data_IF_919703677729
#
_entry.id   IF_919703677729
#
_cell.length_a   1.000
_cell.length_b   1.000
_cell.length_c   1.000
_cell.angle_alpha   90.00
_cell.angle_beta   90.00
_cell.angle_gamma   90.00
#
_symmetry.space_group_name_H-M   'P 1'
#
loop_
_entity.id
_entity.type
_entity.pdbx_description
1 polymer ?
#
# COMPACT_ATOMS: atom_id res chain seq x y z
N UNK A 1 -4.37 -56.70 -53.38
CA UNK A 1 -4.48 -55.69 -52.01
C UNK A 1 -5.65 -56.57 -51.25
N UNK A 2 -4.67 -56.89 -49.63
CA UNK A 2 -5.89 -57.86 -49.21
C UNK A 2 -6.57 -56.81 -48.06
N UNK A 3 -7.60 -57.22 -48.45
CA UNK A 3 -8.69 -56.20 -47.34
C UNK A 3 -8.64 -56.75 -45.67
N UNK A 4 -7.97 -57.95 -45.27
CA UNK A 4 -8.23 -57.84 -43.93
C UNK A 4 -7.01 -56.85 -43.32
N UNK A 5 -5.26 -56.49 -43.70
CA UNK A 5 -5.03 -55.27 -43.79
C UNK A 5 -5.17 -54.38 -43.60
N UNK A 6 -6.01 -54.05 -44.02
CA UNK A 6 -6.27 -52.74 -44.10
C UNK A 6 -7.66 -52.01 -43.59
N UNK A 7 -8.43 -53.27 -42.75
CA UNK A 7 -9.56 -52.83 -42.00
C UNK A 7 -8.59 -52.72 -40.41
N UNK A 8 -7.55 -53.83 -40.07
CA UNK A 8 -6.78 -53.69 -38.65
C UNK A 8 -5.59 -52.28 -38.97
N UNK A 9 -5.65 -52.05 -40.25
CA UNK A 9 -4.47 -50.66 -40.59
C UNK A 9 -5.52 -48.94 -40.01
N UNK A 10 -6.60 -49.25 -40.77
CA UNK A 10 -7.58 -48.23 -40.49
C UNK A 10 -8.35 -48.27 -39.03
N UNK A 11 -8.64 -49.34 -38.02
CA UNK A 11 -8.93 -49.37 -37.02
C UNK A 11 -7.80 -48.95 -35.99
N UNK A 12 -6.73 -49.13 -36.10
CA UNK A 12 -5.30 -48.96 -35.48
C UNK A 12 -5.35 -46.96 -35.92
N UNK A 13 -5.23 -47.07 -36.45
CA UNK A 13 -5.37 -45.38 -36.93
C UNK A 13 -6.32 -44.35 -36.18
N UNK A 14 -7.68 -44.88 -36.57
CA UNK A 14 -9.31 -44.65 -35.34
C UNK A 14 -8.55 -44.73 -34.24
N UNK A 15 -7.99 -45.83 -33.24
CA UNK A 15 -7.65 -46.18 -32.00
C UNK A 15 -6.73 -44.92 -31.50
N UNK A 16 -5.66 -44.45 -32.40
CA UNK A 16 -4.54 -43.95 -32.13
C UNK A 16 -4.82 -42.63 -32.44
N UNK A 17 -5.98 -41.89 -33.61
CA UNK A 17 -6.53 -40.91 -33.61
C UNK A 17 -7.31 -40.30 -32.14
N UNK A 18 -7.90 -40.98 -31.47
CA UNK A 18 -8.65 -40.96 -29.90
C UNK A 18 -7.94 -41.01 -28.91
N UNK A 19 -7.19 -41.40 -29.20
CA UNK A 19 -6.16 -41.51 -27.99
C UNK A 19 -5.23 -40.32 -28.21
N UNK A 20 -4.72 -39.55 -29.13
CA UNK A 20 -4.45 -38.05 -29.79
C UNK A 20 -5.49 -37.27 -29.22
N UNK A 21 -6.81 -37.52 -29.64
CA UNK A 21 -7.88 -36.52 -29.56
C UNK A 21 -7.98 -35.93 -27.64
N UNK A 22 -7.86 -37.35 -27.07
CA UNK A 22 -7.97 -37.43 -25.26
C UNK A 22 -6.74 -36.59 -24.92
N UNK A 23 -5.43 -36.61 -25.13
CA UNK A 23 -4.38 -35.77 -25.23
C UNK A 23 -4.34 -35.06 -25.14
N UNK A 24 -4.67 -34.29 -26.34
CA UNK A 24 -5.03 -33.24 -27.34
C UNK A 24 -6.10 -32.04 -25.90
N UNK A 25 -6.59 -32.48 -25.54
CA UNK A 25 -8.22 -32.49 -24.85
C UNK A 25 -7.38 -32.30 -23.31
N UNK A 26 -6.73 -33.41 -23.25
CA UNK A 26 -6.07 -33.25 -21.81
C UNK A 26 -5.11 -31.71 -22.09
N UNK A 27 -4.51 -31.58 -22.92
CA UNK A 27 -3.27 -30.29 -22.74
C UNK A 27 -3.84 -29.06 -22.60
N UNK A 28 -4.86 -29.04 -23.41
CA UNK A 28 -6.59 -27.57 -23.44
C UNK A 28 -6.61 -27.42 -22.19
N UNK A 29 -6.64 -28.33 -21.38
CA UNK A 29 -7.54 -28.75 -19.79
C UNK A 29 -6.49 -27.33 -18.84
N UNK A 30 -5.23 -28.11 -18.87
CA UNK A 30 -4.34 -27.90 -17.95
C UNK A 30 -3.68 -26.42 -18.31
N UNK A 31 -3.54 -26.25 -20.00
CA UNK A 31 -3.30 -24.85 -20.65
C UNK A 31 -4.57 -23.49 -19.89
N UNK A 32 -5.94 -24.36 -19.76
CA UNK A 32 -6.63 -23.21 -19.44
C UNK A 32 -6.50 -23.13 -17.75
N UNK A 33 -6.53 -24.51 -17.54
CA UNK A 33 -5.97 -23.82 -15.20
C UNK A 33 -4.79 -23.53 -15.13
N UNK A 34 -3.83 -23.43 -16.00
CA UNK A 34 -2.35 -22.56 -15.67
C UNK A 34 -2.94 -21.11 -16.37
N UNK A 35 -3.65 -20.60 -17.42
CA UNK A 35 -4.13 -19.60 -17.63
C UNK A 35 -5.14 -18.59 -17.09
N UNK A 36 -5.84 -19.38 -16.48
CA UNK A 36 -6.76 -19.13 -14.85
C UNK A 36 -6.02 -18.92 -13.96
N UNK A 37 -4.89 -19.79 -13.64
CA UNK A 37 -3.87 -19.61 -12.06
C UNK A 37 -3.48 -18.37 -12.48
N UNK A 38 -2.38 -18.17 -13.67
CA UNK A 38 -1.65 -17.07 -14.26
C UNK A 38 -2.25 -15.83 -13.88
N UNK A 39 -4.06 -15.70 -14.40
CA UNK A 39 -4.64 -14.27 -14.01
C UNK A 39 -4.86 -14.31 -12.77
N UNK A 40 -5.25 -15.32 -11.96
CA UNK A 40 -5.49 -14.78 -10.22
C UNK A 40 -3.67 -14.65 -9.61
N UNK A 41 -2.88 -14.85 -9.83
CA UNK A 41 -1.42 -14.53 -9.39
C UNK A 41 -0.92 -13.29 -10.52
N UNK A 42 -2.03 -12.01 -10.50
CA UNK A 42 -1.56 -10.82 -11.03
C UNK A 42 -0.80 -10.39 -9.80
N UNK A 43 0.80 -9.90 -10.58
CA UNK A 43 1.81 -9.48 -9.76
C UNK A 43 1.75 -9.05 -7.96
N UNK A 44 2.21 -9.50 -7.58
CA UNK A 44 2.36 -9.20 -6.18
C UNK A 44 3.47 -8.22 -6.27
N UNK A 45 3.13 -6.90 -5.84
CA UNK A 45 4.08 -6.19 -6.34
C UNK A 45 4.39 -5.45 -4.95
N UNK A 46 5.76 -6.25 -4.06
CA UNK A 46 6.30 -6.41 -3.11
C UNK A 46 7.04 -4.35 -3.22
N UNK A 47 6.03 -3.56 -3.09
CA UNK A 47 6.84 -2.15 -2.27
C UNK A 47 7.41 -2.09 -0.85
N UNK A 48 8.19 -2.14 -1.04
CA UNK A 48 9.80 -2.36 -0.03
C UNK A 48 9.64 -0.80 0.73
N UNK A 49 8.97 -0.50 1.58
CA UNK A 49 8.95 0.87 2.05
C UNK A 49 10.09 0.55 2.99
N UNK A 50 11.01 1.94 2.95
CA UNK A 50 12.15 2.11 3.71
C UNK A 50 12.12 1.76 4.88
N UNK A 51 12.79 0.55 5.43
CA UNK A 51 13.43 0.18 6.37
C UNK A 51 13.02 -0.70 7.49
N UNK A 52 11.60 -0.81 7.23
CA UNK A 52 11.35 -1.92 8.90
C UNK A 52 9.99 -2.70 8.61
N UNK A 53 9.90 -3.29 7.50
CA UNK A 53 8.95 -4.57 7.12
C UNK A 53 9.21 -5.54 7.75
N UNK A 54 8.65 -6.09 8.71
CA UNK A 54 8.60 -7.63 9.27
C UNK A 54 8.36 -8.28 8.42
N UNK A 55 9.03 -9.62 8.02
CA UNK A 55 9.11 -10.47 7.03
C UNK A 55 7.82 -10.90 6.19
N UNK A 56 6.63 -10.64 6.71
CA UNK A 56 5.47 -11.26 6.01
C UNK A 56 4.26 -9.94 5.65
N UNK A 57 5.16 -9.02 5.20
CA UNK A 57 4.30 -7.82 4.69
C UNK A 57 3.69 -8.40 3.08
N UNK A 58 2.61 -8.27 2.80
CA UNK A 58 2.27 -8.92 1.51
C UNK A 58 1.28 -7.81 0.94
N UNK A 59 1.41 -8.14 -0.23
CA UNK A 59 0.55 -6.85 -1.06
C UNK A 59 0.00 -6.97 -2.05
N UNK A 60 -1.38 -7.90 -2.97
CA UNK A 60 -2.41 -8.26 -3.75
C UNK A 60 -2.48 -6.93 -4.70
N UNK A 61 -3.68 -6.99 -5.52
CA UNK A 61 -3.85 -5.96 -6.67
C UNK A 61 -5.33 -5.09 -5.51
N UNK A 62 -6.18 -5.57 -5.17
CA UNK A 62 -7.32 -5.38 -3.51
C UNK A 62 -7.27 -5.55 -2.42
N UNK A 63 -5.93 -6.01 -1.93
CA UNK A 63 -5.63 -6.49 -1.03
C UNK A 63 -4.23 -6.40 -0.33
N UNK A 64 -4.08 -5.93 0.99
CA UNK A 64 -3.03 -6.17 1.80
C UNK A 64 -2.64 -6.65 3.11
N UNK A 65 -1.57 -7.36 3.51
CA UNK A 65 -1.41 -7.91 4.36
C UNK A 65 -1.70 -6.72 5.69
N UNK A 66 -2.32 -6.89 7.36
CA UNK A 66 -2.21 -5.70 8.31
C UNK A 66 -1.01 -5.29 8.17
N UNK A 67 0.21 -5.73 8.44
CA UNK A 67 1.61 -5.40 8.93
C UNK A 67 2.06 -4.73 7.65
N UNK A 68 1.53 -4.82 6.64
CA UNK A 68 2.15 -3.60 5.35
C UNK A 68 0.95 -2.80 5.67
N UNK A 69 -0.17 -2.67 5.83
CA UNK A 69 -1.07 -1.87 6.48
C UNK A 69 -0.58 -0.84 7.37
N UNK A 70 -0.30 -1.33 8.57
CA UNK A 70 -0.06 -0.54 9.76
C UNK A 70 1.61 0.11 8.88
N UNK A 71 2.77 -0.94 8.66
CA UNK A 71 3.62 -0.02 8.26
C UNK A 71 3.50 1.13 6.94
N UNK A 72 3.14 1.43 6.47
CA UNK A 72 2.29 2.54 5.43
C UNK A 72 1.87 3.73 6.45
N UNK A 73 0.26 3.06 6.86
CA UNK A 73 0.52 4.14 7.45
C UNK A 73 1.00 4.97 8.46
N UNK A 74 2.38 3.98 9.22
CA UNK A 74 3.15 4.99 9.80
C UNK A 74 4.08 5.77 9.39
N UNK A 75 4.41 5.32 8.01
CA UNK A 75 4.89 6.03 6.98
C UNK A 75 4.34 7.39 6.55
N UNK A 76 3.36 7.06 6.21
CA UNK A 76 2.24 8.48 5.76
C UNK A 76 2.41 9.32 7.50
N UNK A 77 2.10 9.22 8.67
CA UNK A 77 2.11 9.80 9.47
C UNK A 77 3.26 10.37 9.63
N UNK A 78 4.17 9.80 10.16
CA UNK A 78 5.26 10.18 10.06
C UNK A 78 6.15 11.35 9.28
N UNK A 79 5.85 10.91 7.82
CA UNK A 79 5.72 11.60 6.51
C UNK A 79 5.17 13.40 6.62
N UNK A 80 3.56 13.30 6.92
CA UNK A 80 2.84 14.10 7.15
C UNK A 80 3.22 15.14 8.26
N UNK A 81 3.56 14.12 9.43
CA UNK A 81 3.83 15.43 10.94
C UNK A 81 5.17 15.81 10.72
N UNK A 82 6.27 15.40 9.47
CA UNK A 82 6.89 16.21 10.08
C UNK A 82 7.53 17.11 8.91
N UNK A 83 6.16 17.73 8.24
CA UNK A 83 5.75 19.28 7.52
C UNK A 83 6.45 20.37 7.83
N UNK A 84 7.52 20.50 7.68
CA UNK A 84 8.15 22.46 7.77
C UNK A 84 7.54 23.11 6.72
N UNK A 85 7.96 24.43 6.76
CA UNK A 85 7.15 25.56 5.81
C UNK A 85 8.14 25.10 4.66
N UNK A 86 9.55 24.90 5.23
CA UNK A 86 10.32 24.71 3.70
C UNK A 86 10.12 23.55 2.81
N UNK A 87 9.64 22.03 3.53
CA UNK A 87 9.27 20.74 2.93
C UNK A 87 7.87 20.29 2.95
N UNK A 88 6.78 21.57 3.30
CA UNK A 88 5.44 21.35 2.87
C UNK A 88 5.54 20.77 1.52
N UNK A 89 5.54 21.70 0.38
CA UNK A 89 5.49 21.44 -0.81
C UNK A 89 5.64 20.06 -1.30
N UNK A 90 6.61 20.13 -1.26
CA UNK A 90 7.49 19.04 -1.44
C UNK A 90 6.56 17.43 -1.05
N UNK A 91 6.57 17.31 0.07
CA UNK A 91 5.12 16.60 1.30
C UNK A 91 4.33 15.98 0.23
N UNK A 92 3.81 17.31 -0.15
CA UNK A 92 2.29 17.77 -0.57
C UNK A 92 2.23 17.02 -2.02
N UNK A 93 2.85 17.37 -2.43
CA UNK A 93 3.22 16.56 -4.02
C UNK A 93 3.87 14.94 -4.08
N UNK A 94 4.13 14.47 -3.18
CA UNK A 94 4.68 13.04 -3.00
C UNK A 94 3.16 12.50 -2.27
N UNK A 95 2.51 12.91 -1.74
CA UNK A 95 1.85 12.02 -0.72
C UNK A 95 0.59 12.94 -1.49
N UNK A 96 -0.14 13.33 -2.39
CA UNK A 96 -1.09 13.02 -2.77
C UNK A 96 -1.70 12.14 -3.67
N UNK A 97 -0.76 11.47 -4.43
CA UNK A 97 -1.00 10.56 -5.18
C UNK A 97 -1.66 9.21 -4.22
N UNK A 98 -0.97 9.22 -3.18
CA UNK A 98 -1.64 8.21 -1.83
C UNK A 98 -2.89 8.20 -0.77
N UNK A 99 -3.27 9.75 -1.33
CA UNK A 99 -4.63 9.90 -0.62
C UNK A 99 -6.08 9.57 -1.88
N UNK A 100 -7.43 9.35 -1.00
CA UNK A 100 -8.11 9.84 -2.11
C UNK A 100 -8.29 11.01 -2.46
N UNK A 101 -8.87 11.59 -3.76
CA UNK A 101 -8.75 13.00 -4.24
C UNK A 101 -9.80 13.73 -2.98
N UNK A 102 -11.06 13.14 -2.52
CA UNK A 102 -11.97 14.01 -1.68
C UNK A 102 -11.25 13.75 -0.63
N UNK A 103 -10.77 13.19 0.06
CA UNK A 103 -9.90 13.28 1.31
C UNK A 103 -8.26 14.33 1.48
N UNK A 104 -7.63 14.17 0.22
CA UNK A 104 -6.62 15.28 0.22
C UNK A 104 -7.56 16.68 -0.67
N UNK A 105 -8.38 16.87 -0.68
CA UNK A 105 -9.29 18.35 -0.50
C UNK A 105 -9.32 18.89 0.59
N UNK A 106 -9.24 17.85 1.80
CA UNK A 106 -9.31 18.26 3.16
C UNK A 106 -8.30 18.84 3.69
N UNK A 107 -7.16 17.29 3.69
CA UNK A 107 -5.85 17.28 4.16
C UNK A 107 -5.10 18.65 3.91
N UNK A 108 -4.61 18.57 2.45
CA UNK A 108 -3.91 19.97 1.64
C UNK A 108 -4.15 21.07 2.08
N UNK A 109 -4.97 22.07 2.75
CA UNK A 109 -5.14 23.29 3.78
C UNK A 109 -4.62 23.00 4.68
N UNK A 110 -4.45 21.87 5.32
CA UNK A 110 -4.43 22.16 6.79
C UNK A 110 -2.88 21.88 6.88
N UNK A 111 -2.55 21.50 5.94
CA UNK A 111 -0.68 21.09 5.62
C UNK A 111 -0.25 22.06 5.27
N UNK A 112 -0.72 22.81 3.95
CA UNK A 112 -0.22 24.07 3.32
C UNK A 112 -0.33 25.32 4.82
N UNK A 113 -1.01 25.04 5.94
CA UNK A 113 -1.19 26.34 7.06
C UNK A 113 -0.43 26.42 7.21
N UNK A 114 0.58 25.23 8.05
CA UNK A 114 2.27 25.81 8.04
C UNK A 114 3.14 26.30 7.99
N UNK A 115 2.71 26.99 6.48
CA UNK A 115 3.52 27.87 5.84
C UNK A 115 2.94 29.43 6.85
N UNK A 116 2.07 29.38 6.83
CA UNK A 116 1.58 30.74 7.57
C UNK A 116 1.93 30.59 9.74
N UNK A 117 2.33 29.21 9.59
CA UNK A 117 2.03 29.31 11.57
C UNK A 117 2.81 30.43 11.90
N UNK A 118 2.71 31.33 12.84
CA UNK A 118 3.12 32.29 13.32
C UNK A 118 4.41 31.96 14.38
N UNK A 119 4.44 30.65 14.44
CA UNK A 119 5.31 30.20 15.46
C UNK A 119 6.47 29.50 15.13
N UNK A 120 6.72 29.49 13.42
CA UNK A 120 7.72 29.06 12.70
C UNK A 120 7.97 30.62 11.94
N UNK A 121 7.62 31.85 12.09
CA UNK A 121 8.16 32.60 11.42
C UNK A 121 9.82 33.00 12.06
N UNK A 122 10.47 33.34 11.19
CA UNK A 122 12.16 33.45 11.29
C UNK A 122 12.97 32.72 12.24
N UNK A 123 12.24 31.63 11.95
CA UNK A 123 13.09 29.89 12.51
C UNK A 123 13.28 29.47 11.87
N UNK A 124 13.81 27.85 12.28
CA UNK A 124 13.83 26.49 11.24
C UNK A 124 13.39 25.62 11.80
N UNK A 125 11.84 25.97 11.39
CA UNK A 125 11.18 24.71 12.39
C UNK A 125 11.60 23.13 11.98
N UNK A 126 11.13 22.11 13.27
CA UNK A 126 11.32 20.90 12.97
C UNK A 126 10.17 20.45 13.79
N UNK A 127 9.51 19.68 13.02
CA UNK A 127 7.92 18.58 13.28
C UNK A 127 8.54 17.39 13.90
N UNK A 128 8.58 16.19 14.65
CA UNK A 128 8.27 14.63 14.36
C UNK A 128 7.83 14.58 14.97
N UNK A 129 7.09 13.16 14.70
CA UNK A 129 5.70 12.43 15.28
C UNK A 129 7.08 11.27 16.03
N UNK A 130 6.72 10.73 17.21
CA UNK A 130 7.46 9.92 18.34
C UNK A 130 5.92 8.95 17.96
N UNK A 131 6.16 7.90 17.69
CA UNK A 131 5.02 6.86 18.19
C UNK A 131 5.59 6.33 19.51
N UNK A 132 3.46 6.06 19.86
CA UNK A 132 3.55 6.45 21.37
C UNK A 132 2.85 4.63 21.46
N UNK A 133 3.46 3.36 22.19
CA UNK A 133 2.89 2.18 21.75
C UNK A 133 2.75 1.41 20.67
N UNK A 134 1.52 0.87 20.51
CA UNK A 134 1.35 -0.28 18.85
C UNK A 134 0.34 0.67 18.43
N UNK A 135 0.70 0.43 17.18
CA UNK A 135 -0.43 0.87 16.26
C UNK A 135 -1.72 -0.19 16.27
N UNK A 136 -3.00 0.36 16.41
CA UNK A 136 -3.82 -0.28 16.82
C UNK A 136 -4.33 -1.07 15.22
N UNK A 137 -4.96 -1.42 15.11
CA UNK A 137 -5.76 -2.15 13.34
C UNK A 137 -7.79 -2.29 13.54
N UNK A 138 -8.51 -2.07 13.83
CA UNK A 138 -9.81 -2.47 13.78
C UNK A 138 -10.18 -2.73 12.71
N UNK A 139 -9.86 -4.41 13.01
CA UNK A 139 -10.39 -5.41 11.23
C UNK A 139 -12.37 -5.15 11.03
N UNK A 140 -13.16 -4.40 12.04
CA UNK A 140 -14.42 -4.27 11.47
C UNK A 140 -14.24 -2.83 10.97
N UNK A 141 -14.19 -1.60 10.96
CA UNK A 141 -13.98 -0.84 10.55
C UNK A 141 -12.82 -0.42 9.58
N UNK A 142 -12.06 -1.10 9.89
CA UNK A 142 -10.68 -1.18 8.85
C UNK A 142 -9.79 -0.08 9.31
N UNK A 143 -9.78 0.81 10.02
CA UNK A 143 -9.14 1.87 10.84
C UNK A 143 -8.07 1.41 11.62
N UNK A 144 -7.45 2.09 11.78
CA UNK A 144 -5.61 2.05 11.44
C UNK A 144 -4.96 3.50 12.87
N UNK A 145 -4.97 2.76 13.87
CA UNK A 145 -4.64 4.04 14.78
C UNK A 145 -3.83 4.13 15.08
N UNK A 146 -1.87 5.51 14.86
CA UNK A 146 -1.17 5.15 15.67
C UNK A 146 -1.42 6.42 16.35
N UNK A 147 -1.05 6.11 17.57
CA UNK A 147 -1.22 7.19 18.83
C UNK A 147 0.62 7.39 19.05
N UNK A 148 0.68 8.58 19.19
CA UNK A 148 2.06 9.25 19.54
C UNK A 148 1.74 10.80 20.09
N UNK A 149 3.44 11.17 19.91
CA UNK A 149 3.72 12.43 20.40
C UNK A 149 4.02 13.40 19.38
N UNK A 150 3.69 14.15 19.10
CA UNK A 150 4.13 15.73 18.07
C UNK A 150 4.90 16.44 18.64
N UNK A 151 6.25 16.21 18.41
CA UNK A 151 7.41 17.54 18.87
C UNK A 151 7.63 18.03 18.08
N UNK A 152 7.32 19.71 18.29
CA UNK A 152 7.68 20.96 17.60
C UNK A 152 8.58 21.55 18.39
N UNK A 153 9.82 21.42 17.62
CA UNK A 153 11.29 22.36 17.64
C UNK A 153 11.93 23.45 16.93
N UNK A 154 12.22 24.54 17.26
CA UNK A 154 13.11 25.10 16.28
C UNK A 154 14.32 25.39 16.49
N UNK A 155 15.33 25.46 15.48
CA UNK A 155 16.68 25.34 14.89
C UNK A 155 16.90 27.03 15.43
N UNK A 156 18.02 27.82 16.11
CA UNK A 156 18.67 28.62 16.24
C UNK A 156 20.10 29.09 16.28
N UNK A 157 20.51 30.18 15.94
CA UNK A 157 21.89 30.36 16.65
C UNK A 157 22.18 29.98 17.89
N UNK A 158 21.59 29.64 19.03
CA UNK A 158 21.78 29.14 20.13
C UNK A 158 21.62 27.47 20.30
N UNK A 159 21.24 27.31 19.67
CA UNK A 159 20.41 25.61 19.40
C UNK A 159 19.24 25.34 19.16
N UNK A 160 18.83 24.13 19.43
CA UNK A 160 17.46 23.53 19.05
C UNK A 160 16.51 24.10 20.52
N UNK A 161 15.85 24.54 20.35
CA UNK A 161 14.26 24.77 21.39
C UNK A 161 13.50 24.24 20.69
N UNK A 162 12.95 23.65 22.14
CA UNK A 162 11.26 22.77 21.74
C UNK A 162 10.10 23.66 21.92
N UNK A 163 9.55 24.13 21.01
CA UNK A 163 8.19 24.90 20.85
C UNK A 163 6.90 24.50 21.34
N UNK A 164 6.99 23.07 21.56
CA UNK A 164 5.83 22.28 22.05
C UNK A 164 6.03 21.23 21.73
N UNK A 165 4.93 20.30 22.81
CA UNK A 165 4.93 18.68 22.65
C UNK A 165 3.29 18.40 23.32
N UNK A 166 2.54 17.52 22.14
CA UNK A 166 1.24 17.35 22.21
C UNK A 166 1.18 16.08 22.03
N UNK A 167 0.10 15.27 22.78
CA UNK A 167 -0.08 13.86 22.58
C UNK A 167 -1.12 13.94 21.25
N UNK A 168 -1.29 12.78 19.81
CA UNK A 168 -2.23 12.96 19.03
C UNK A 168 -2.04 11.67 18.51
N UNK A 169 -3.54 11.13 18.07
CA UNK A 169 -3.79 9.80 17.64
C UNK A 169 -4.15 10.02 16.34
N UNK A 170 -3.15 9.35 15.24
CA UNK A 170 -3.57 9.69 13.95
C UNK A 170 -4.65 8.36 13.65
N UNK A 171 -5.79 9.05 12.75
CA UNK A 171 -6.53 7.79 12.52
C UNK A 171 -6.58 7.91 11.14
N UNK A 172 -6.38 6.59 10.57
CA UNK A 172 -6.16 6.11 9.06
C UNK A 172 -7.43 4.85 8.31
N UNK A 173 -8.37 4.88 7.01
CA UNK A 173 -8.55 4.08 6.51
C UNK A 173 -7.81 4.01 5.88
N UNK A 174 -7.64 3.06 4.97
CA UNK A 174 -6.47 2.45 3.86
C UNK A 174 -7.74 1.65 2.68
N UNK A 175 -7.68 1.63 1.21
CA UNK A 175 -8.13 0.72 0.50
C UNK A 175 -6.49 0.48 -0.26
N UNK A 176 -6.43 -0.94 -0.94
CA UNK A 176 -5.77 -1.36 -1.95
C UNK A 176 -6.34 -0.85 -3.09
N UNK A 177 -5.87 -0.16 -4.29
CA UNK A 177 -6.52 -0.03 -5.35
C UNK A 177 -5.51 -0.50 -6.39
N UNK A 178 -5.88 -1.11 -7.23
CA UNK A 178 -4.50 -1.32 -8.12
C UNK A 178 -3.11 -2.02 -7.35
N UNK A 179 -3.00 -2.59 -6.86
CA UNK A 179 -1.82 -3.00 -5.86
C UNK A 179 -1.32 -1.20 -5.18
N UNK A 180 -1.39 -0.46 -5.00
CA UNK A 180 -1.53 0.90 -4.36
C UNK A 180 -2.06 1.16 -2.96
N UNK A 181 -1.62 1.24 -2.05
CA UNK A 181 -2.60 1.75 -0.61
C UNK A 181 -2.96 3.11 -1.05
N UNK A 182 -3.76 3.15 -0.56
CA UNK A 182 -4.87 4.90 -1.08
C UNK A 182 -5.26 5.07 0.83
N UNK A 183 -5.15 6.18 0.94
CA UNK A 183 -5.70 6.96 2.44
C UNK A 183 -7.48 7.61 2.19
N UNK A 184 -8.73 6.72 2.48
CA UNK A 184 -9.56 7.15 1.96
C UNK A 184 -10.64 7.57 3.26
N UNK A 185 -9.64 8.00 4.42
CA UNK A 185 -10.22 8.50 5.73
C UNK A 185 -8.58 9.30 6.79
N UNK A 186 -8.95 10.14 7.32
CA UNK A 186 -7.96 10.66 7.65
C UNK A 186 -8.25 11.77 9.13
N UNK A 187 -8.23 11.20 10.47
CA UNK A 187 -8.67 12.32 11.05
C UNK A 187 -7.48 12.32 12.37
N UNK A 188 -7.21 13.34 13.00
CA UNK A 188 -6.28 14.05 14.02
C UNK A 188 -6.87 14.14 15.08
N UNK A 189 -6.74 13.36 16.08
CA UNK A 189 -7.21 13.63 17.94
C UNK A 189 -6.12 13.86 18.48
N UNK A 190 -6.82 15.27 19.23
CA UNK A 190 -5.42 15.82 20.24
C UNK A 190 -5.49 14.80 21.83
#
# INVERSE_FOLDING_TARGET
MQWPTFKTTFRKALENNTILGLIAIGLLAVNIVQAVSLARMRERVVLKPPSELPEQAVIGWDSASQNYLNSFSAYIVGTMSSATPGTVDFIGRNMEPLFDPKVWQLVKPQLLAIKSNPNYIGVNPVSNFTPEGNIIFEAKSRKIFNPGTLVSSAYSKGGMTRLGQVAVTYELQMEVVGGLPRVTSWYVYP
#
